data_IF_603003917729
#
_entry.id   IF_603003917729
#
_cell.length_a   1.000
_cell.length_b   1.000
_cell.length_c   1.000
_cell.angle_alpha   90.00
_cell.angle_beta   90.00
_cell.angle_gamma   90.00
#
_symmetry.space_group_name_H-M   'P 1'
#
loop_
_entity.id
_entity.type
_entity.pdbx_description
1 polymer ?
#
# COMPACT_ATOMS: atom_id res chain seq x y z
N UNK A 1 -9.49 -7.75 -13.36
CA UNK A 1 -10.71 -7.47 -12.45
C UNK A 1 -10.63 -8.81 -11.86
N UNK A 2 -10.97 -9.98 -11.71
CA UNK A 2 -11.22 -11.08 -11.05
C UNK A 2 -10.03 -11.56 -9.67
N UNK A 3 -8.43 -11.49 -10.28
CA UNK A 3 -7.56 -11.34 -9.54
C UNK A 3 -7.62 -10.36 -8.23
N UNK A 4 -8.42 -9.18 -9.18
CA UNK A 4 -8.30 -8.08 -7.94
C UNK A 4 -9.63 -8.20 -6.86
N UNK A 5 -10.30 -8.98 -6.88
CA UNK A 5 -11.51 -9.52 -6.47
C UNK A 5 -12.66 -7.89 -6.54
N UNK A 6 -12.99 -7.52 -7.65
CA UNK A 6 -13.11 -6.45 -7.43
C UNK A 6 -14.51 -6.44 -8.55
N UNK A 7 -15.62 -6.26 -7.77
CA UNK A 7 -16.66 -5.98 -8.98
C UNK A 7 -16.67 -5.35 -9.77
N UNK A 8 -17.44 -5.78 -11.64
CA UNK A 8 -16.81 -4.80 -12.31
C UNK A 8 -18.59 -5.46 -13.78
N UNK A 9 -18.70 -3.95 -14.22
CA UNK A 9 -19.76 -4.31 -15.52
C UNK A 9 -18.20 -4.24 -16.72
N UNK A 10 -19.16 -5.63 -17.24
CA UNK A 10 -18.68 -5.49 -19.20
C UNK A 10 -19.12 -4.46 -19.84
N UNK A 11 -18.75 -3.92 -20.36
CA UNK A 11 -19.23 -2.47 -21.61
C UNK A 11 -19.06 -3.11 -22.72
N UNK A 12 -19.14 -2.70 -24.33
CA UNK A 12 -18.70 -2.39 -25.35
C UNK A 12 -17.41 -0.91 -25.40
N UNK A 13 -16.73 -1.33 -26.03
CA UNK A 13 -16.40 0.21 -26.25
C UNK A 13 -17.20 1.72 -26.67
N UNK A 14 -18.09 1.61 -27.40
CA UNK A 14 -18.53 2.68 -28.29
C UNK A 14 -20.00 3.19 -26.61
N UNK A 15 -19.73 2.19 -25.69
CA UNK A 15 -20.74 2.25 -24.65
C UNK A 15 -20.06 3.49 -23.53
N UNK A 16 -18.76 3.21 -23.77
CA UNK A 16 -17.79 4.38 -22.73
C UNK A 16 -17.71 5.57 -22.40
N UNK A 17 -18.57 6.60 -23.58
CA UNK A 17 -18.79 7.55 -23.44
C UNK A 17 -20.34 7.91 -22.43
N UNK A 18 -21.05 7.05 -22.48
CA UNK A 18 -22.46 7.17 -22.03
C UNK A 18 -22.40 6.47 -20.35
N UNK A 19 -21.37 5.72 -20.24
CA UNK A 19 -21.51 4.62 -19.05
C UNK A 19 -21.45 5.75 -18.00
N UNK A 20 -22.17 5.53 -16.61
CA UNK A 20 -22.15 6.12 -15.44
C UNK A 20 -21.66 5.96 -14.48
N UNK A 21 -20.74 5.10 -14.63
CA UNK A 21 -19.39 4.47 -13.50
C UNK A 21 -18.27 5.44 -13.25
N UNK A 22 -17.94 5.04 -12.45
CA UNK A 22 -16.49 6.42 -11.74
C UNK A 22 -15.33 5.79 -12.55
N UNK A 23 -15.11 4.72 -13.23
CA UNK A 23 -13.55 4.68 -13.91
C UNK A 23 -14.14 3.23 -14.73
N UNK A 24 -13.60 3.64 -15.86
CA UNK A 24 -13.21 2.58 -16.93
C UNK A 24 -11.65 2.69 -17.24
N UNK A 25 -11.40 0.87 -17.71
CA UNK A 25 -10.56 0.23 -17.80
C UNK A 25 -10.44 -0.71 -19.31
N UNK A 26 -9.99 0.14 -20.23
CA UNK A 26 -9.95 -0.48 -21.60
C UNK A 26 -8.42 -0.03 -22.25
N UNK A 27 -8.52 -0.79 -23.24
CA UNK A 27 -7.21 -1.09 -23.80
C UNK A 27 -6.75 0.65 -24.57
N UNK A 28 -5.60 1.39 -24.88
CA UNK A 28 -4.98 2.69 -25.00
C UNK A 28 -5.87 2.20 -26.65
N UNK A 29 -6.29 0.83 -27.73
CA UNK A 29 -6.78 1.39 -29.01
C UNK A 29 -8.00 1.28 -28.97
N UNK A 30 -8.87 1.23 -28.33
CA UNK A 30 -10.72 0.97 -27.44
C UNK A 30 -10.72 2.31 -27.05
N UNK A 31 -9.57 3.26 -26.61
CA UNK A 31 -9.91 4.44 -25.71
C UNK A 31 -10.38 5.53 -26.09
N UNK A 32 -11.75 6.28 -26.67
CA UNK A 32 -12.44 7.46 -26.81
C UNK A 32 -11.29 8.81 -26.57
N UNK A 33 -11.05 9.14 -27.37
CA UNK A 33 -10.29 10.67 -27.53
C UNK A 33 -10.70 11.76 -26.23
N UNK A 34 -11.69 11.48 -25.77
CA UNK A 34 -12.27 12.14 -24.90
C UNK A 34 -13.11 11.53 -24.27
N UNK A 35 -12.94 11.73 -22.81
CA UNK A 35 -13.98 10.89 -22.00
C UNK A 35 -14.03 11.35 -20.10
N UNK A 36 -15.37 11.91 -19.91
CA UNK A 36 -15.66 12.50 -18.37
C UNK A 36 -15.31 11.75 -17.73
N UNK A 37 -15.22 10.52 -17.97
CA UNK A 37 -15.00 9.47 -17.04
C UNK A 37 -13.17 9.02 -17.13
N UNK A 38 -12.49 9.01 -15.63
CA UNK A 38 -11.49 8.78 -15.48
C UNK A 38 -11.30 7.03 -16.42
N UNK A 39 -9.81 6.88 -17.42
CA UNK A 39 -9.68 6.20 -18.28
C UNK A 39 -8.24 5.40 -17.18
N UNK A 40 -8.27 4.09 -17.33
CA UNK A 40 -7.58 3.10 -17.01
C UNK A 40 -6.95 2.16 -18.11
N UNK A 41 -6.02 2.03 -18.83
CA UNK A 41 -5.15 1.40 -19.93
C UNK A 41 -4.89 0.23 -19.50
N UNK A 42 -4.79 -0.94 -19.92
CA UNK A 42 -4.29 -2.40 -20.14
C UNK A 42 -2.76 -2.80 -19.23
N UNK A 43 -1.82 -1.13 -19.32
CA UNK A 43 -0.51 -1.09 -19.21
C UNK A 43 -0.59 -1.60 -17.93
N UNK A 44 -1.59 -1.20 -16.99
CA UNK A 44 -1.67 -1.14 -15.40
C UNK A 44 -1.54 -2.44 -14.86
N UNK A 45 -1.57 -3.40 -15.72
CA UNK A 45 -1.41 -4.99 -15.30
C UNK A 45 -0.45 -5.56 -15.16
N UNK A 46 0.63 -4.67 -15.77
CA UNK A 46 2.19 -5.02 -15.32
C UNK A 46 2.43 -4.76 -13.83
N UNK A 47 1.81 -4.21 -13.07
CA UNK A 47 1.85 -3.90 -11.87
C UNK A 47 1.50 -4.90 -10.89
N UNK A 48 2.23 -4.86 -9.78
CA UNK A 48 1.82 -5.67 -8.59
C UNK A 48 -0.14 -5.82 -8.34
N UNK A 49 -1.03 -6.36 -7.63
CA UNK A 49 -2.34 -6.07 -7.45
C UNK A 49 -2.48 -4.83 -6.41
N UNK A 50 -1.67 -4.47 -5.44
CA UNK A 50 -1.84 -3.41 -4.72
C UNK A 50 -1.18 -2.14 -5.09
N UNK A 51 -0.53 -2.48 -6.17
CA UNK A 51 -0.26 -1.09 -6.78
C UNK A 51 -1.22 -0.31 -8.05
N UNK A 52 -2.26 -1.80 -8.40
CA UNK A 52 -3.03 -1.64 -9.46
C UNK A 52 -4.39 -0.53 -8.50
N UNK A 53 -4.41 -1.27 -7.53
CA UNK A 53 -5.85 -0.72 -6.41
C UNK A 53 -5.33 0.48 -6.23
N UNK A 54 -4.16 0.86 -5.56
CA UNK A 54 -3.83 2.59 -5.33
C UNK A 54 -3.68 3.31 -6.95
N UNK A 55 -3.45 2.75 -7.95
CA UNK A 55 -3.69 3.93 -9.37
C UNK A 55 -5.31 3.82 -9.46
N UNK A 56 -5.95 2.89 -9.34
CA UNK A 56 -7.38 3.21 -9.56
C UNK A 56 -7.87 4.21 -8.46
N UNK A 57 -7.58 4.28 -7.09
CA UNK A 57 -8.08 5.31 -5.95
C UNK A 57 -7.56 6.48 -6.78
N UNK A 58 -6.34 6.82 -7.14
CA UNK A 58 -5.18 8.08 -7.66
C UNK A 58 -6.28 8.56 -8.83
N UNK A 59 -6.87 7.75 -9.80
CA UNK A 59 -7.62 8.71 -10.69
C UNK A 59 -9.00 8.62 -9.88
N UNK A 60 -9.70 7.84 -9.26
CA UNK A 60 -10.72 8.12 -8.88
C UNK A 60 -10.97 9.68 -8.01
N UNK A 61 -9.58 9.83 -7.13
CA UNK A 61 -9.54 11.28 -6.17
C UNK A 61 -9.02 12.48 -6.83
N UNK A 62 -9.34 12.67 -8.03
CA UNK A 62 -8.38 13.75 -8.54
C UNK A 62 -8.68 15.23 -8.55
N UNK A 63 -9.55 15.31 -7.36
CA UNK A 63 -9.46 17.12 -6.67
C UNK A 63 -8.51 16.63 -5.12
N UNK A 64 -8.15 15.82 -4.58
CA UNK A 64 -7.52 15.62 -3.42
C UNK A 64 -5.88 15.83 -3.70
N UNK A 65 -5.55 17.35 -3.33
CA UNK A 65 -4.14 17.59 -3.33
C UNK A 65 -2.95 17.07 -2.11
N UNK A 66 -3.92 16.57 -1.02
CA UNK A 66 -2.78 15.90 0.24
C UNK A 66 -3.61 14.27 0.23
N UNK A 67 -1.92 13.32 0.29
CA UNK A 67 -2.12 11.80 0.04
C UNK A 67 -0.87 11.32 0.67
N UNK A 68 -1.10 11.01 1.47
CA UNK A 68 -0.23 9.80 2.58
C UNK A 68 -0.30 8.44 2.02
N UNK A 69 0.78 7.82 1.67
CA UNK A 69 0.90 6.68 1.91
C UNK A 69 1.77 5.81 2.57
N UNK A 70 0.62 5.17 3.40
CA UNK A 70 1.21 5.16 5.01
C UNK A 70 1.20 3.28 4.94
N UNK A 71 2.44 2.75 5.31
CA UNK A 71 2.67 1.53 5.33
C UNK A 71 2.80 0.81 6.75
N UNK A 72 1.99 0.30 7.65
CA UNK A 72 2.07 -0.24 8.95
C UNK A 72 2.65 -1.59 8.76
N UNK A 73 3.45 -1.60 9.83
CA UNK A 73 4.48 -3.00 10.00
C UNK A 73 4.27 -3.41 11.27
N UNK A 74 3.85 -4.61 11.75
CA UNK A 74 4.20 -5.73 12.75
C UNK A 74 4.87 -6.46 13.03
N UNK A 75 6.12 -6.57 13.80
CA UNK A 75 7.16 -7.28 13.23
C UNK A 75 7.59 -8.25 14.21
N UNK A 76 7.54 -9.61 13.28
CA UNK A 76 7.58 -10.74 14.31
C UNK A 76 7.84 -11.81 12.94
N UNK A 77 8.16 -13.28 13.44
CA UNK A 77 8.08 -14.25 12.14
C UNK A 77 7.34 -14.37 11.22
N UNK A 78 6.04 -13.96 11.26
CA UNK A 78 5.38 -14.02 9.99
C UNK A 78 5.22 -12.23 10.50
N UNK A 79 5.24 -11.47 9.44
CA UNK A 79 5.14 -10.01 9.72
C UNK A 79 3.93 -9.57 9.13
N UNK A 80 3.51 -8.91 9.69
CA UNK A 80 1.97 -7.97 9.44
C UNK A 80 2.39 -6.98 8.75
N UNK A 81 1.40 -6.63 7.03
CA UNK A 81 1.70 -5.32 6.45
C UNK A 81 -0.11 -4.97 6.14
N UNK A 82 -0.05 -3.76 6.03
CA UNK A 82 -1.37 -3.23 5.92
C UNK A 82 -1.47 -1.66 5.61
N UNK A 83 -1.68 -1.57 4.09
CA UNK A 83 -1.38 0.00 3.56
C UNK A 83 -2.74 0.77 3.12
N UNK A 84 -2.58 1.89 3.77
CA UNK A 84 -3.17 3.13 3.39
C UNK A 84 -2.74 4.06 2.60
N UNK A 85 -3.61 4.24 1.39
CA UNK A 85 -3.71 5.40 0.48
C UNK A 85 -4.56 6.03 0.79
N UNK A 86 -4.95 7.22 0.02
CA UNK A 86 -6.09 8.49 -0.15
C UNK A 86 -7.26 7.81 0.92
N UNK A 87 -6.78 7.50 2.60
CA UNK A 87 -6.88 7.32 4.26
C UNK A 87 -7.54 5.66 3.76
N UNK A 88 -7.59 5.10 3.04
CA UNK A 88 -8.32 3.76 2.95
C UNK A 88 -7.33 2.28 2.78
N UNK A 89 -7.53 1.87 3.71
CA UNK A 89 -6.92 0.29 3.11
C UNK A 89 -6.79 -0.41 2.11
N UNK A 90 -5.72 -0.32 1.46
CA UNK A 90 -5.43 -0.96 0.06
C UNK A 90 -5.16 -2.33 0.00
N UNK A 91 -4.21 -2.91 1.24
CA UNK A 91 -3.78 -4.21 1.59
C UNK A 91 -3.79 -4.26 2.77
N UNK A 92 -4.18 -5.33 3.45
CA UNK A 92 -4.13 -6.12 4.19
C UNK A 92 -3.32 -7.78 4.04
N UNK A 93 -1.85 -7.87 4.65
CA UNK A 93 -1.31 -8.68 4.11
C UNK A 93 -0.41 -9.40 5.39
N UNK A 94 -0.12 -10.65 4.78
CA UNK A 94 1.40 -10.94 6.29
C UNK A 94 2.59 -11.18 5.39
N UNK A 95 3.80 -11.83 5.52
CA UNK A 95 5.07 -12.07 4.56
C UNK A 95 5.63 -12.90 5.72
N UNK A 96 5.67 -13.99 5.35
CA UNK A 96 6.78 -15.31 5.98
C UNK A 96 8.32 -15.01 6.29
N UNK A 97 8.75 -13.62 5.47
CA UNK A 97 10.03 -13.13 6.16
C UNK A 97 9.78 -11.72 5.76
N UNK A 98 11.01 -10.83 6.40
CA UNK A 98 11.41 -9.39 6.06
C UNK A 98 11.85 -9.05 4.83
N UNK A 99 13.09 -10.09 3.68
CA UNK A 99 13.06 -9.90 2.39
C UNK A 99 11.67 -9.97 2.18
N UNK A 100 10.91 -10.83 2.07
CA UNK A 100 9.72 -11.10 0.48
C UNK A 100 8.44 -9.42 1.14
N UNK A 101 8.64 -9.30 2.36
CA UNK A 101 8.14 -8.00 2.87
C UNK A 101 9.02 -7.21 2.04
N UNK A 102 10.09 -6.38 2.20
CA UNK A 102 11.00 -5.71 1.89
C UNK A 102 10.53 -5.38 0.48
N UNK A 103 10.54 -5.95 -0.69
CA UNK A 103 10.73 -6.04 -1.89
C UNK A 103 9.26 -5.78 -2.15
N UNK A 104 8.00 -6.66 -1.27
CA UNK A 104 6.42 -6.21 -1.77
C UNK A 104 6.30 -4.16 -1.24
N UNK A 105 7.19 -3.76 -0.34
CA UNK A 105 7.09 -2.57 0.05
C UNK A 105 7.57 -1.89 -0.77
N UNK A 106 8.69 -1.98 -1.47
CA UNK A 106 9.54 -1.37 -2.40
C UNK A 106 8.63 -1.35 -3.89
N UNK A 107 7.98 -2.11 -4.22
CA UNK A 107 7.06 -2.32 -5.53
C UNK A 107 5.90 -1.50 -5.00
N UNK A 108 5.23 -1.19 -3.73
CA UNK A 108 4.61 -0.12 -3.68
C UNK A 108 4.95 0.87 -3.39
N UNK A 109 6.34 1.30 -2.69
CA UNK A 109 6.38 3.04 -2.54
C UNK A 109 7.15 3.32 -4.12
N UNK A 110 7.47 2.39 -5.08
CA UNK A 110 7.93 3.03 -6.41
C UNK A 110 6.85 3.34 -7.08
N UNK A 111 5.56 1.84 -7.00
CA UNK A 111 4.61 2.54 -7.79
C UNK A 111 3.54 3.21 -7.61
N UNK A 112 3.31 3.79 -6.92
CA UNK A 112 2.53 4.91 -5.93
C UNK A 112 3.20 6.32 -5.80
N UNK A 113 2.44 7.48 -6.31
CA UNK A 113 2.89 8.57 -6.56
C UNK A 113 2.33 9.28 -4.94
N UNK A 114 2.47 9.97 -4.09
CA UNK A 114 2.06 9.95 -2.60
C UNK A 114 2.97 11.32 -2.13
N UNK A 115 2.39 12.22 -1.67
CA UNK A 115 3.29 13.45 -1.16
C UNK A 115 4.26 13.52 0.27
N UNK A 116 3.71 12.21 0.58
CA UNK A 116 4.49 11.62 1.75
C UNK A 116 4.92 10.40 1.85
N UNK A 117 5.48 9.57 1.65
CA UNK A 117 5.46 8.11 2.15
C UNK A 117 5.70 7.70 3.32
N UNK A 118 5.11 6.92 4.14
CA UNK A 118 5.28 6.72 5.89
C UNK A 118 5.29 5.09 5.90
N UNK A 119 6.38 4.76 6.39
CA UNK A 119 6.75 3.29 7.44
C UNK A 119 6.75 3.42 8.46
N UNK A 120 5.35 3.03 8.93
CA UNK A 120 5.60 2.68 10.74
C UNK A 120 5.54 1.21 10.88
N UNK A 121 6.42 1.15 11.79
CA UNK A 121 6.78 -0.25 12.47
C UNK A 121 6.92 0.02 13.60
N UNK A 122 6.01 -1.30 14.10
CA UNK A 122 5.92 -1.01 15.61
C UNK A 122 7.09 -1.76 16.29
N UNK A 123 7.40 -1.31 17.56
CA UNK A 123 8.41 -2.01 18.28
C UNK A 123 8.35 -3.28 19.41
N UNK A 124 7.60 -3.91 18.60
CA UNK A 124 7.16 -5.28 19.85
C UNK A 124 8.67 -6.26 19.16
N UNK A 125 9.00 -6.58 18.36
CA UNK A 125 10.45 -6.88 17.83
C UNK A 125 11.35 -6.27 17.19
N UNK A 126 12.09 -5.48 18.07
CA UNK A 126 13.02 -4.51 17.57
C UNK A 126 14.40 -4.93 16.83
N UNK A 127 14.52 -6.71 16.62
CA UNK A 127 15.56 -7.33 16.06
C UNK A 127 15.19 -7.33 14.61
N UNK A 128 14.06 -7.71 14.46
CA UNK A 128 13.33 -8.00 12.92
C UNK A 128 13.03 -5.97 12.71
N UNK A 129 12.45 -5.35 13.16
CA UNK A 129 12.02 -3.77 12.79
C UNK A 129 13.28 -3.42 12.31
N UNK A 130 14.67 -3.46 13.16
CA UNK A 130 16.09 -3.04 12.58
C UNK A 130 16.30 -3.46 11.22
N UNK A 131 16.05 -4.65 10.96
CA UNK A 131 16.39 -5.57 9.94
C UNK A 131 15.74 -5.06 8.77
N UNK A 132 14.51 -5.07 8.94
CA UNK A 132 13.56 -4.49 7.64
C UNK A 132 13.69 -3.02 7.62
N UNK A 133 14.06 -1.69 8.26
CA UNK A 133 14.97 -0.72 7.94
C UNK A 133 16.70 -0.60 7.39
N UNK A 134 17.01 -1.67 7.81
CA UNK A 134 18.35 -1.79 6.94
C UNK A 134 18.14 -2.20 5.54
N UNK A 135 17.35 -2.90 5.32
CA UNK A 135 17.28 -3.59 3.86
C UNK A 135 16.35 -2.81 3.17
N UNK A 136 15.33 -1.98 3.49
CA UNK A 136 14.73 -0.72 2.95
C UNK A 136 15.87 0.48 2.58
N UNK A 137 16.57 0.80 3.60
CA UNK A 137 17.64 1.59 3.39
C UNK A 137 18.91 1.42 2.17
N UNK A 138 18.89 0.54 1.97
CA UNK A 138 19.82 -0.20 0.95
C UNK A 138 19.17 -0.32 -0.09
N UNK A 139 18.08 -0.54 -0.19
CA UNK A 139 17.38 -1.52 -1.93
C UNK A 139 16.58 -0.31 -1.86
N UNK A 140 16.06 0.89 -1.73
CA UNK A 140 15.51 1.76 -2.07
C UNK A 140 15.34 2.89 -1.94
N UNK A 141 15.87 3.77 -3.27
CA UNK A 141 16.48 4.49 -3.69
C UNK A 141 15.83 6.05 -3.60
N UNK A 142 14.82 5.82 -3.28
CA UNK A 142 13.71 7.37 -2.74
C UNK A 142 13.49 7.38 -1.33
N UNK A 143 13.08 9.00 -1.01
CA UNK A 143 12.92 9.18 0.28
C UNK A 143 11.47 8.66 0.65
N UNK A 144 11.32 7.97 1.96
CA UNK A 144 10.51 8.14 2.92
C UNK A 144 10.28 8.56 4.21
N UNK A 145 9.43 8.45 4.61
CA UNK A 145 9.47 8.70 6.30
C UNK A 145 9.33 7.59 7.24
N UNK A 146 10.21 7.26 8.23
CA UNK A 146 10.35 5.89 8.90
C UNK A 146 9.52 6.73 10.14
N UNK A 147 8.52 5.80 11.01
CA UNK A 147 8.56 5.78 12.77
C UNK A 147 8.00 5.13 12.73
N UNK A 148 8.78 4.76 14.52
CA UNK A 148 8.75 3.62 15.50
C UNK A 148 7.15 4.09 16.25
N UNK A 149 6.75 2.71 16.50
CA UNK A 149 5.25 2.88 17.14
C UNK A 149 5.08 2.24 18.55
N UNK A 150 4.65 2.36 19.39
CA UNK A 150 4.77 1.89 20.52
C UNK A 150 3.62 0.65 20.80
N UNK A 151 4.34 -0.71 21.06
CA UNK A 151 2.80 -1.53 20.91
C UNK A 151 2.49 -1.91 22.08
N UNK A 152 2.88 -1.64 23.42
CA UNK A 152 2.44 -1.63 24.89
C UNK A 152 1.13 -1.24 24.99
N UNK A 153 0.42 -1.34 24.25
CA UNK A 153 -1.28 -1.22 24.08
C UNK A 153 -1.75 -1.82 22.96
N UNK A 154 -1.23 -2.72 22.08
CA UNK A 154 -1.60 -3.29 20.87
C UNK A 154 -2.04 -4.57 21.02
N UNK A 155 -1.73 -4.97 22.97
CA UNK A 155 -2.42 -6.23 23.35
C UNK A 155 -3.97 -6.56 23.22
N UNK A 156 -5.11 -6.16 22.32
CA UNK A 156 -6.08 -6.58 21.90
C UNK A 156 -5.93 -8.01 21.44
N UNK A 157 -5.87 -8.91 22.60
CA UNK A 157 -4.84 -10.12 22.19
C UNK A 157 -6.81 -11.07 22.34
N UNK A 158 -6.82 -11.29 20.99
CA UNK A 158 -8.06 -12.25 20.73
C UNK A 158 -7.58 -13.20 21.11
N UNK A 159 -7.99 -13.92 21.81
CA UNK A 159 -7.74 -15.26 23.06
C UNK A 159 -7.61 -15.99 22.19
N UNK A 160 -7.92 -16.47 20.49
CA UNK A 160 -8.17 -17.68 20.23
C UNK A 160 -7.14 -17.49 19.16
N UNK A 161 -5.92 -18.69 19.20
CA UNK A 161 -4.79 -19.50 18.94
C UNK A 161 -4.77 -19.77 17.37
N UNK A 162 -6.31 -19.66 16.90
CA UNK A 162 -6.46 -20.37 15.42
C UNK A 162 -6.66 -19.06 14.89
N UNK A 163 -6.54 -18.03 14.53
CA UNK A 163 -6.83 -16.69 14.59
C UNK A 163 -5.15 -15.92 14.06
N UNK A 164 -4.44 -16.50 14.31
CA UNK A 164 -2.90 -15.70 14.08
C UNK A 164 -2.69 -14.72 13.37
N UNK A 165 -2.48 -15.25 11.95
CA UNK A 165 -2.90 -14.68 10.69
C UNK A 165 -3.72 -12.96 10.56
N UNK A 166 -4.97 -13.55 11.46
CA UNK A 166 -5.85 -11.91 11.42
C UNK A 166 -5.44 -11.03 12.21
N UNK A 167 -4.67 -11.87 13.76
CA UNK A 167 -4.20 -10.69 14.26
C UNK A 167 -3.05 -9.91 13.56
N UNK A 168 -2.17 -10.90 13.29
CA UNK A 168 -0.84 -9.68 12.65
C UNK A 168 -1.25 -8.88 11.77
N UNK A 169 -2.86 -9.09 10.80
CA UNK A 169 -3.16 -7.69 9.76
C UNK A 169 -3.57 -6.84 11.00
N UNK A 170 -4.43 -7.01 11.75
CA UNK A 170 -5.07 -6.06 12.90
C UNK A 170 -3.97 -5.47 13.35
N UNK A 171 -3.04 -6.20 13.88
CA UNK A 171 -1.81 -5.35 14.51
C UNK A 171 -1.40 -4.55 13.55
N UNK A 172 -1.18 -5.10 12.19
CA UNK A 172 -0.20 -4.10 11.47
C UNK A 172 -1.38 -2.59 10.73
N UNK A 173 -2.65 -2.83 10.99
CA UNK A 173 -3.28 -1.75 10.33
C UNK A 173 -3.38 -0.78 12.04
N UNK A 174 -3.38 -1.29 13.26
CA UNK A 174 -3.32 -0.23 14.56
C UNK A 174 -2.14 0.52 14.26
N UNK A 175 -1.09 -0.17 13.68
CA UNK A 175 0.26 0.32 13.91
C UNK A 175 0.37 1.61 12.74
N UNK A 176 -0.08 1.29 11.81
CA UNK A 176 -0.16 2.40 10.78
C UNK A 176 -0.91 3.84 10.97
N UNK A 177 -2.18 3.35 11.43
CA UNK A 177 -2.85 4.67 12.24
C UNK A 177 -2.80 5.12 13.24
N UNK A 178 -1.70 5.53 13.72
CA UNK A 178 -1.18 5.68 15.18
C UNK A 178 0.57 6.42 15.19
N UNK A 179 0.46 7.17 16.16
CA UNK A 179 1.41 7.84 16.23
C UNK A 179 2.57 7.60 16.97
N UNK A 180 3.40 7.93 16.37
CA UNK A 180 4.99 7.13 17.41
C UNK A 180 5.87 8.46 17.31
N UNK A 181 7.30 7.85 17.63
CA UNK A 181 8.36 8.40 17.31
C UNK A 181 8.75 8.64 15.70
N UNK A 182 8.90 9.71 15.10
CA UNK A 182 9.08 9.94 13.82
C UNK A 182 10.51 10.40 13.37
N UNK A 183 11.20 9.70 12.77
CA UNK A 183 12.61 9.92 12.09
C UNK A 183 12.38 9.81 10.57
N UNK A 184 12.85 10.87 9.76
CA UNK A 184 13.18 11.00 8.51
C UNK A 184 14.23 10.00 7.71
N UNK A 185 14.31 9.07 7.10
CA UNK A 185 15.08 8.31 6.67
C UNK A 185 15.48 8.74 5.02
N UNK A 186 16.33 9.63 5.03
CA UNK A 186 16.70 9.48 3.27
C UNK A 186 17.49 8.40 3.04
N UNK A 187 17.54 7.64 1.71
CA UNK A 187 17.97 6.37 1.92
C UNK A 187 19.44 6.87 1.34
N UNK A 188 20.23 5.99 1.72
CA UNK A 188 21.87 6.41 1.54
C UNK A 188 22.17 7.09 0.59
N UNK A 189 21.46 6.94 -0.83
CA UNK A 189 21.81 7.04 -2.34
C UNK A 189 21.49 9.20 -2.38
N UNK A 190 20.84 9.00 -1.56
CA UNK A 190 20.98 10.60 -1.27
C UNK A 190 21.59 11.55 -0.63
N UNK A 191 21.96 10.82 0.78
CA UNK A 191 22.76 11.64 1.39
C UNK A 191 24.80 11.27 0.83
N UNK A 192 24.99 10.86 -0.32
CA UNK A 192 26.28 10.74 -0.38
C UNK A 192 26.60 12.41 -1.61
#
# INVERSE_FOLDING_TARGET
MKALKLSFDSILPEEIQNYSGHLVLTTRKESPKTCETPLLHEDIFEHHPTVIRGLMMQKLNLDFEEDDLILGIDPGERTGLSIFYYGKEIESSFHPSAEKLVIHIIRVLGGLRAKRKIVKIGNGNMGIAKQIVAMLNIQFCSSFELEFVDERKTSMKIKNFNQRGKRDMLSAKYISQRDGYRHSILPLSITG
#
